data_IF_887024447960
#
_entry.id   IF_887024447960
#
_cell.length_a   1.000
_cell.length_b   1.000
_cell.length_c   1.000
_cell.angle_alpha   90.00
_cell.angle_beta   90.00
_cell.angle_gamma   90.00
#
_symmetry.space_group_name_H-M   'P 1'
#
loop_
_entity.id
_entity.type
_entity.pdbx_description
1 polymer ?
#
# COMPACT_ATOMS: atom_id res chain seq x y z
N UNK A 1 -16.00 19.11 -11.52
CA UNK A 1 -14.95 20.31 -11.82
C UNK A 1 -15.27 20.50 -10.23
N UNK A 2 -16.18 20.95 -10.15
CA UNK A 2 -16.65 21.28 -8.12
C UNK A 2 -15.41 20.24 -7.49
N UNK A 3 -14.86 20.37 -6.79
CA UNK A 3 -14.08 21.76 -5.70
C UNK A 3 -12.48 21.53 -5.59
N UNK A 4 -12.20 21.60 -7.35
CA UNK A 4 -10.25 21.76 -7.29
C UNK A 4 -10.01 23.05 -7.16
N UNK A 5 -9.23 23.59 -6.07
CA UNK A 5 -9.28 25.22 -5.59
C UNK A 5 -8.70 25.81 -6.97
N UNK A 6 -9.71 26.27 -7.85
CA UNK A 6 -9.32 27.63 -8.68
C UNK A 6 -7.93 28.41 -7.74
N UNK A 7 -8.82 29.09 -6.91
CA UNK A 7 -8.44 30.63 -6.40
C UNK A 7 -7.23 29.95 -5.55
N UNK A 8 -6.56 28.92 -5.62
CA UNK A 8 -5.11 28.77 -5.14
C UNK A 8 -4.20 28.57 -6.07
N UNK A 9 -4.48 27.96 -7.35
CA UNK A 9 -3.95 28.10 -8.63
C UNK A 9 -3.71 29.96 -9.32
N UNK A 10 -4.76 30.11 -9.05
CA UNK A 10 -4.74 31.68 -8.96
C UNK A 10 -4.02 32.32 -8.63
N UNK A 11 -3.60 32.46 -6.97
CA UNK A 11 -2.90 32.87 -6.09
C UNK A 11 -1.59 32.96 -6.16
N UNK A 12 -0.90 31.35 -6.71
CA UNK A 12 -0.12 31.45 -7.33
C UNK A 12 0.35 31.78 -8.48
N UNK A 13 0.11 31.62 -9.58
CA UNK A 13 -0.20 32.63 -10.39
C UNK A 13 0.36 34.22 -10.49
N UNK A 14 -0.06 34.41 -9.51
CA UNK A 14 -0.67 36.22 -9.58
C UNK A 14 0.89 36.51 -8.42
N UNK A 15 1.26 35.63 -7.86
CA UNK A 15 2.85 35.73 -7.02
C UNK A 15 4.27 35.05 -7.86
N UNK A 16 3.38 35.27 -9.02
CA UNK A 16 4.56 35.11 -10.25
C UNK A 16 5.38 33.17 -10.25
N UNK A 17 4.61 32.39 -9.40
CA UNK A 17 4.39 30.79 -9.01
C UNK A 17 3.86 30.04 -10.52
N UNK A 18 5.33 29.31 -10.97
CA UNK A 18 4.96 28.23 -11.83
C UNK A 18 3.71 27.06 -11.96
N UNK A 19 3.08 27.25 -11.98
CA UNK A 19 1.93 26.24 -11.73
C UNK A 19 1.97 25.02 -12.37
N UNK A 20 2.92 24.54 -13.28
CA UNK A 20 2.85 23.31 -14.01
C UNK A 20 4.59 22.80 -13.52
N UNK A 21 4.99 23.82 -12.56
CA UNK A 21 6.55 23.21 -12.27
C UNK A 21 6.16 21.86 -11.20
N UNK A 22 7.09 20.60 -11.67
CA UNK A 22 7.10 19.23 -10.82
C UNK A 22 8.49 19.18 -9.86
N UNK A 23 7.65 19.11 -9.03
CA UNK A 23 8.55 18.71 -7.59
C UNK A 23 9.02 17.63 -8.22
N UNK A 24 9.92 17.38 -7.11
CA UNK A 24 10.74 15.45 -7.36
C UNK A 24 10.15 14.51 -7.86
N UNK A 25 8.69 14.58 -7.35
CA UNK A 25 7.88 12.79 -7.56
C UNK A 25 7.04 13.41 -8.54
N UNK A 26 7.56 14.26 -9.62
CA UNK A 26 6.79 14.84 -10.87
C UNK A 26 5.16 15.12 -10.56
N UNK A 27 4.86 15.66 -9.12
CA UNK A 27 3.62 16.66 -8.65
C UNK A 27 3.63 18.46 -9.46
N UNK A 28 2.65 17.98 -9.70
CA UNK A 28 2.32 19.73 -10.50
C UNK A 28 1.63 20.80 -9.20
N UNK A 29 1.75 21.74 -8.81
CA UNK A 29 0.69 22.35 -8.42
C UNK A 29 -0.51 22.54 -9.14
N UNK A 30 -0.54 22.54 -10.74
CA UNK A 30 -2.09 22.54 -10.90
C UNK A 30 -2.79 21.15 -11.01
N UNK A 31 -1.71 20.00 -10.72
CA UNK A 31 -1.99 18.88 -10.62
C UNK A 31 -2.68 18.37 -9.47
N UNK A 32 -2.46 18.36 -8.87
CA UNK A 32 -3.03 18.50 -7.38
C UNK A 32 -4.22 19.06 -7.17
N UNK A 33 -4.08 20.44 -7.72
CA UNK A 33 -5.67 21.70 -7.74
C UNK A 33 -6.70 20.63 -8.56
N UNK A 34 -6.27 20.27 -9.45
CA UNK A 34 -7.02 19.54 -10.75
C UNK A 34 -7.34 17.98 -10.00
N UNK A 35 -6.87 17.70 -9.47
CA UNK A 35 -6.88 16.54 -8.94
C UNK A 35 -8.64 16.38 -8.04
N UNK A 36 -8.97 15.60 -8.63
CA UNK A 36 -10.83 15.90 -8.38
C UNK A 36 -10.73 15.33 -6.82
N UNK A 37 -11.20 16.38 -5.56
CA UNK A 37 -11.63 15.76 -4.25
C UNK A 37 -10.16 16.47 -3.44
N UNK A 38 -9.02 17.27 -4.07
CA UNK A 38 -8.45 17.69 -2.95
C UNK A 38 -9.05 18.61 -1.73
N UNK A 39 -9.34 18.52 -1.00
CA UNK A 39 -9.56 19.74 -0.41
C UNK A 39 -8.12 20.16 0.76
N UNK A 40 -7.21 20.89 0.49
CA UNK A 40 -6.08 21.53 0.41
C UNK A 40 -6.10 22.80 0.35
N UNK A 41 -6.10 23.56 2.02
CA UNK A 41 -6.16 24.83 2.32
C UNK A 41 -5.12 25.53 1.55
N UNK A 42 -5.26 26.92 1.81
CA UNK A 42 -4.08 28.23 1.31
C UNK A 42 -2.61 27.61 1.79
N UNK A 43 -3.23 28.01 3.65
CA UNK A 43 -2.10 27.28 3.94
C UNK A 43 -0.87 26.37 4.10
N UNK A 44 -1.60 25.29 3.77
CA UNK A 44 -1.29 23.68 3.94
C UNK A 44 -0.28 23.82 2.19
N UNK A 45 -1.26 24.79 1.28
CA UNK A 45 -0.50 24.66 -0.20
C UNK A 45 1.06 25.31 -0.44
N UNK A 46 1.26 26.94 0.74
CA UNK A 46 2.15 27.49 1.16
C UNK A 46 3.06 26.28 1.50
N UNK A 47 2.74 25.44 2.52
CA UNK A 47 3.97 24.91 3.22
C UNK A 47 4.38 23.92 2.10
N UNK A 48 3.34 23.31 1.43
CA UNK A 48 4.02 22.10 0.59
C UNK A 48 4.93 22.90 -0.89
N UNK A 49 4.44 24.40 -1.09
CA UNK A 49 5.24 24.42 -2.40
C UNK A 49 6.99 24.59 -1.62
N UNK A 50 7.01 24.87 -0.41
CA UNK A 50 7.98 25.21 0.48
C UNK A 50 9.06 23.91 0.65
N UNK A 51 8.13 22.66 0.78
CA UNK A 51 8.61 21.69 0.80
C UNK A 51 9.38 21.25 -0.33
N UNK A 52 9.23 21.84 -1.71
CA UNK A 52 10.43 21.48 -3.07
C UNK A 52 11.67 21.84 -2.96
N UNK A 53 11.42 22.64 -1.33
CA UNK A 53 13.24 23.23 -1.49
C UNK A 53 13.76 22.21 -0.33
N UNK A 54 12.98 21.11 0.13
CA UNK A 54 13.75 20.12 1.01
C UNK A 54 14.76 19.16 0.36
N UNK A 55 15.88 19.10 0.86
CA UNK A 55 16.44 17.90 0.34
C UNK A 55 15.64 16.27 1.03
N UNK A 56 15.84 15.22 0.18
CA UNK A 56 15.65 14.28 0.57
C UNK A 56 16.10 13.45 1.57
N UNK A 57 15.56 12.95 2.73
CA UNK A 57 15.64 12.77 3.93
C UNK A 57 15.96 11.51 3.71
N UNK A 58 17.39 11.15 3.69
CA UNK A 58 18.16 10.46 3.81
C UNK A 58 18.74 9.68 5.20
N UNK A 59 18.89 8.43 5.66
CA UNK A 59 19.88 7.74 6.52
C UNK A 59 20.64 8.67 6.94
N UNK A 60 21.97 8.88 7.83
CA UNK A 60 22.85 9.29 7.72
C UNK A 60 23.52 7.88 7.34
N UNK A 61 24.71 8.06 7.44
CA UNK A 61 25.96 6.72 7.02
C UNK A 61 26.48 5.94 8.11
N UNK A 62 25.89 5.69 9.42
CA UNK A 62 26.28 5.57 10.27
C UNK A 62 24.78 4.53 10.88
N UNK A 63 24.04 5.10 10.01
CA UNK A 63 22.63 5.04 10.73
C UNK A 63 22.12 3.48 9.59
N UNK A 64 22.59 3.79 8.52
CA UNK A 64 22.60 3.02 7.11
C UNK A 64 23.38 1.65 7.53
N UNK A 65 24.81 1.87 7.92
CA UNK A 65 25.15 0.70 8.22
C UNK A 65 24.79 -0.13 9.60
N UNK A 66 24.50 0.76 10.51
CA UNK A 66 23.46 0.01 11.50
C UNK A 66 22.14 -0.97 11.04
N UNK A 67 21.84 -0.37 10.03
CA UNK A 67 20.27 -0.90 10.13
C UNK A 67 20.84 -2.16 8.71
N UNK A 68 21.59 -2.08 8.40
CA UNK A 68 22.41 -3.17 7.21
C UNK A 68 22.90 -4.43 8.18
N UNK A 69 24.21 -4.16 8.98
CA UNK A 69 24.08 -5.17 9.86
C UNK A 69 22.92 -6.07 10.70
N UNK A 70 22.30 -5.30 11.03
CA UNK A 70 21.20 -5.68 12.55
C UNK A 70 19.99 -6.50 11.65
N UNK A 71 19.83 -6.52 10.10
CA UNK A 71 18.98 -7.42 9.24
C UNK A 71 19.82 -8.18 8.13
N UNK A 72 21.05 -8.15 8.35
CA UNK A 72 21.96 -8.86 7.57
C UNK A 72 21.72 -9.97 7.65
N UNK A 73 21.02 -10.74 8.80
CA UNK A 73 20.37 -12.31 8.63
C UNK A 73 18.97 -12.20 8.53
N UNK A 74 18.08 -11.35 8.37
CA UNK A 74 16.45 -11.55 7.98
C UNK A 74 16.48 -12.01 7.16
N UNK A 75 15.47 -13.43 7.09
CA UNK A 75 15.13 -14.23 6.11
C UNK A 75 14.86 -15.01 6.49
N UNK A 76 14.14 -15.74 5.83
CA UNK A 76 14.10 -17.35 6.24
C UNK A 76 14.91 -18.80 6.09
N UNK A 77 15.28 -18.43 4.80
CA UNK A 77 16.69 -19.23 4.39
C UNK A 77 18.03 -17.58 4.35
N UNK A 78 19.24 -18.29 4.65
CA UNK A 78 20.47 -17.87 4.32
C UNK A 78 20.41 -17.17 2.75
N UNK A 79 19.80 -17.55 2.06
CA UNK A 79 19.72 -17.38 0.18
C UNK A 79 18.78 -15.87 0.27
N UNK A 80 20.18 -15.18 -0.81
CA UNK A 80 19.88 -13.62 -1.10
C UNK A 80 20.15 -13.78 -2.70
N UNK A 81 19.20 -12.88 -3.31
CA UNK A 81 19.31 -12.69 -4.70
C UNK A 81 20.46 -12.12 -4.83
N UNK A 82 21.59 -12.08 -6.11
CA UNK A 82 22.50 -11.36 -6.66
C UNK A 82 21.76 -9.94 -6.84
N UNK A 83 22.42 -8.88 -7.20
CA UNK A 83 21.98 -7.39 -7.52
C UNK A 83 22.17 -7.67 -9.08
N UNK A 84 21.17 -7.45 -10.07
CA UNK A 84 21.85 -7.71 -11.63
C UNK A 84 22.42 -6.15 -12.29
N UNK A 85 22.42 -5.58 -11.33
CA UNK A 85 22.87 -4.21 -11.80
C UNK A 85 24.58 -3.69 -10.98
N UNK A 86 25.18 -5.23 -10.31
CA UNK A 86 26.39 -4.86 -10.10
C UNK A 86 27.49 -5.53 -11.01
N UNK A 87 26.45 -6.13 -12.43
CA UNK A 87 27.16 -6.55 -12.85
C UNK A 87 28.30 -5.69 -14.22
N UNK A 88 27.44 -4.30 -13.79
CA UNK A 88 27.71 -3.74 -15.42
C UNK A 88 28.40 -2.44 -15.07
N UNK A 89 29.02 -2.11 -13.25
CA UNK A 89 29.32 -0.28 -13.58
C UNK A 89 31.12 -1.01 -12.96
N UNK A 90 31.68 0.11 -13.83
CA UNK A 90 33.16 -0.08 -13.38
C UNK A 90 33.27 1.40 -12.33
N UNK A 91 33.16 0.89 -10.98
CA UNK A 91 33.16 1.95 -9.71
C UNK A 91 33.58 3.13 -9.76
N UNK A 92 33.21 4.43 -9.24
CA UNK A 92 34.01 5.54 -9.09
C UNK A 92 32.88 6.25 -8.28
N UNK A 93 32.30 5.78 -6.83
CA UNK A 93 31.78 6.18 -5.92
C UNK A 93 31.98 5.28 -4.55
N UNK A 94 32.40 6.30 -3.73
CA UNK A 94 32.55 5.15 -2.08
C UNK A 94 30.95 4.76 -1.77
N UNK A 95 30.21 3.98 -2.11
CA UNK A 95 28.88 3.62 -2.43
C UNK A 95 28.73 2.25 -3.37
N UNK A 96 29.59 2.08 -4.04
CA UNK A 96 28.86 1.01 -5.53
C UNK A 96 29.56 -0.20 -5.15
N UNK A 97 29.85 -0.76 -3.45
CA UNK A 97 29.63 -2.21 -3.10
C UNK A 97 29.21 -2.90 -2.49
N UNK A 98 27.53 -2.57 -2.17
CA UNK A 98 26.73 -2.88 -1.28
C UNK A 98 25.86 -3.63 -2.44
N UNK A 99 25.08 -4.36 -2.36
CA UNK A 99 24.11 -5.39 -3.03
C UNK A 99 23.25 -4.35 -2.86
N UNK A 100 21.39 -4.91 -3.05
CA UNK A 100 20.39 -4.19 -2.58
C UNK A 100 20.28 -3.41 -1.52
N UNK A 101 21.09 -4.03 -0.49
CA UNK A 101 21.19 -3.41 0.90
C UNK A 101 21.85 -1.41 1.07
N UNK A 102 20.52 -0.88 1.65
CA UNK A 102 20.79 0.69 2.08
C UNK A 102 20.31 1.30 0.78
N UNK A 103 19.71 1.32 -0.52
CA UNK A 103 19.29 1.93 -1.66
C UNK A 103 17.96 2.70 -1.25
N UNK A 104 17.37 3.71 -1.02
CA UNK A 104 16.66 4.15 -1.22
C UNK A 104 16.09 5.63 -1.65
N UNK A 105 15.59 5.70 -3.24
CA UNK A 105 15.24 6.96 -3.70
C UNK A 105 14.12 7.91 -3.32
N UNK A 106 13.14 7.20 -2.45
CA UNK A 106 12.17 8.14 -1.58
C UNK A 106 12.23 8.68 0.28
N UNK A 107 11.97 9.52 0.38
CA UNK A 107 11.93 9.70 1.76
C UNK A 107 11.98 9.10 3.18
N UNK A 108 12.61 8.68 3.54
CA UNK A 108 12.95 7.85 4.77
C UNK A 108 12.97 8.56 6.16
N UNK A 109 12.37 7.87 6.85
CA UNK A 109 12.26 8.50 8.32
C UNK A 109 12.39 7.04 9.27
N UNK A 110 13.38 7.27 10.59
CA UNK A 110 12.64 6.39 11.54
C UNK A 110 11.56 6.90 12.14
N UNK A 111 10.64 5.87 12.38
CA UNK A 111 9.25 6.48 12.93
C UNK A 111 8.95 7.42 13.82
N UNK A 112 9.73 7.88 14.96
CA UNK A 112 9.97 8.67 16.04
C UNK A 112 10.30 9.61 15.77
N UNK A 113 11.33 10.22 14.21
CA UNK A 113 11.48 11.65 14.14
C UNK A 113 10.30 12.43 13.64
N UNK A 114 9.06 11.36 13.06
CA UNK A 114 7.72 12.06 12.46
C UNK A 114 6.46 12.04 13.55
N UNK A 115 5.66 12.63 13.32
CA UNK A 115 4.20 12.81 13.61
C UNK A 115 3.46 12.60 12.49
N UNK A 116 2.23 11.54 12.92
CA UNK A 116 1.57 10.82 12.04
C UNK A 116 0.83 11.70 11.47
N UNK A 117 0.45 13.03 11.76
CA UNK A 117 0.10 14.01 11.54
C UNK A 117 0.96 14.77 9.77
N UNK A 118 2.54 14.71 10.79
CA UNK A 118 3.37 15.13 9.17
C UNK A 118 3.43 14.30 8.35
N UNK A 119 3.58 13.12 8.56
CA UNK A 119 3.46 11.93 7.48
C UNK A 119 1.79 11.99 6.72
N UNK A 120 0.56 12.22 7.16
CA UNK A 120 -0.52 12.75 6.67
C UNK A 120 -0.17 13.61 5.15
N UNK A 121 0.20 15.15 6.24
CA UNK A 121 -0.21 16.15 5.82
C UNK A 121 1.37 16.11 4.29
N UNK A 122 2.93 15.46 4.46
CA UNK A 122 3.63 15.87 3.52
C UNK A 122 3.35 14.79 2.72
N UNK A 123 3.30 13.50 3.02
CA UNK A 123 2.99 12.28 1.75
C UNK A 123 1.76 11.97 1.05
N UNK A 124 1.12 11.46 2.50
CA UNK A 124 -0.36 11.39 1.94
C UNK A 124 -1.11 12.09 0.93
N UNK A 125 -1.13 13.35 1.69
CA UNK A 125 -1.90 14.27 1.61
C UNK A 125 -1.20 15.11 -0.21
N UNK A 126 0.02 14.68 -0.59
CA UNK A 126 0.48 15.29 -1.61
C UNK A 126 1.38 14.11 -2.34
N UNK A 127 0.14 13.44 -2.21
CA UNK A 127 0.87 12.33 -2.91
C UNK A 127 2.15 11.60 -3.56
N UNK A 128 2.84 11.28 -2.18
CA UNK A 128 4.30 11.25 -2.59
C UNK A 128 4.81 10.03 -1.35
N UNK A 129 5.60 9.15 -2.30
CA UNK A 129 6.12 7.53 -1.53
C UNK A 129 7.15 8.08 0.05
N UNK A 130 6.64 7.65 0.71
CA UNK A 130 7.42 7.11 1.80
C UNK A 130 7.62 5.90 2.89
N UNK A 131 8.52 5.86 3.11
CA UNK A 131 9.28 4.67 4.42
C UNK A 131 9.14 5.20 5.34
N UNK A 132 8.74 4.80 6.76
CA UNK A 132 8.74 4.72 7.93
C UNK A 132 9.58 3.29 8.59
N UNK A 133 10.98 3.59 9.17
CA UNK A 133 11.67 2.68 9.84
C UNK A 133 11.47 1.93 10.83
N UNK A 134 11.24 0.63 11.09
CA UNK A 134 11.25 0.25 12.73
C UNK A 134 10.16 0.50 13.23
N UNK A 135 8.95 0.84 12.24
CA UNK A 135 7.32 1.47 12.61
C UNK A 135 7.15 -0.02 13.74
N UNK A 136 7.24 -1.43 13.29
CA UNK A 136 6.15 -2.66 13.48
C UNK A 136 6.92 -3.72 14.56
N UNK A 137 8.52 -3.38 14.59
CA UNK A 137 9.03 -4.26 14.83
C UNK A 137 8.82 -4.99 16.82
N UNK A 138 7.74 -4.14 17.10
CA UNK A 138 7.09 -5.11 19.09
C UNK A 138 5.69 -5.07 18.74
N UNK A 139 5.43 -5.30 17.45
CA UNK A 139 3.82 -5.87 16.98
C UNK A 139 3.53 -7.28 17.37
N UNK A 140 2.15 -7.88 17.46
CA UNK A 140 1.89 -9.41 17.94
C UNK A 140 2.57 -9.91 16.54
N UNK A 141 2.35 -9.14 15.10
CA UNK A 141 2.65 -10.12 14.37
C UNK A 141 4.11 -10.15 13.67
N UNK A 142 5.03 -9.11 14.42
CA UNK A 142 6.38 -9.55 14.24
C UNK A 142 6.92 -10.82 15.40
N UNK A 143 6.08 -11.28 16.39
CA UNK A 143 6.49 -12.87 17.08
C UNK A 143 5.54 -13.44 16.41
N UNK A 144 4.31 -13.34 16.14
CA UNK A 144 3.72 -14.62 15.12
C UNK A 144 4.37 -14.96 13.93
N UNK A 145 4.84 -14.14 12.83
CA UNK A 145 5.32 -14.64 12.27
C UNK A 145 6.50 -14.86 11.86
N UNK A 146 7.16 -14.92 12.90
CA UNK A 146 8.52 -15.33 13.30
C UNK A 146 9.35 -16.86 12.99
N UNK A 147 10.17 -17.08 12.68
CA UNK A 147 10.73 -18.16 11.87
C UNK A 147 10.28 -19.52 12.40
N UNK A 148 10.06 -20.17 13.63
CA UNK A 148 9.54 -20.96 14.54
C UNK A 148 8.26 -20.92 15.05
N UNK A 149 7.60 -19.34 14.97
CA UNK A 149 6.21 -19.30 15.54
C UNK A 149 5.03 -19.34 14.19
N UNK A 150 5.58 -19.40 12.95
CA UNK A 150 4.39 -18.94 11.76
C UNK A 150 4.31 -20.65 11.49
N UNK A 151 5.05 -21.74 11.30
CA UNK A 151 4.46 -23.37 10.98
C UNK A 151 4.15 -23.62 12.11
N UNK A 152 4.26 -23.42 13.46
CA UNK A 152 3.43 -24.14 14.35
C UNK A 152 2.42 -23.20 14.97
N UNK A 153 1.79 -21.90 14.60
CA UNK A 153 0.71 -21.32 14.32
C UNK A 153 -0.45 -21.78 13.52
N UNK A 154 0.35 -21.47 12.40
CA UNK A 154 -0.68 -21.41 10.73
C UNK A 154 -0.29 -22.42 9.72
N UNK A 155 0.91 -23.44 10.02
CA UNK A 155 0.81 -24.55 9.10
C UNK A 155 -0.26 -25.40 8.68
N UNK A 156 -0.85 -25.33 8.95
CA UNK A 156 -2.79 -26.19 8.58
C UNK A 156 -3.46 -25.13 7.50
N UNK A 157 -3.18 -23.69 7.85
CA UNK A 157 -4.02 -22.97 6.44
C UNK A 157 -3.46 -23.49 5.44
N UNK A 158 -4.90 -22.98 4.28
CA UNK A 158 -4.52 -23.62 3.40
C UNK A 158 -3.68 -22.18 2.42
N UNK A 159 -2.88 -22.20 1.61
CA UNK A 159 -2.77 -20.93 0.66
C UNK A 159 -2.64 -21.47 -0.38
N UNK A 160 -3.00 -20.33 -1.59
CA UNK A 160 -2.36 -20.59 -2.61
C UNK A 160 -0.69 -20.12 -3.05
N UNK A 161 -0.41 -20.25 -3.48
CA UNK A 161 0.80 -20.09 -4.57
C UNK A 161 0.72 -20.19 -5.90
N UNK A 162 1.39 -18.79 -6.21
CA UNK A 162 1.15 -18.84 -7.86
C UNK A 162 2.81 -17.51 -8.41
N UNK A 163 2.60 -17.37 -9.75
CA UNK A 163 3.67 -16.26 -10.04
C UNK A 163 3.83 -14.90 -9.91
N UNK A 164 2.22 -14.59 -10.07
CA UNK A 164 1.55 -13.17 -9.74
C UNK A 164 0.51 -13.54 -8.74
N UNK A 165 0.29 -12.16 -7.80
CA UNK A 165 -0.78 -11.88 -7.45
C UNK A 165 -2.28 -12.31 -8.19
N UNK A 166 -3.03 -12.24 -8.08
CA UNK A 166 -4.48 -12.77 -8.31
C UNK A 166 -4.11 -13.60 -9.96
N UNK A 167 -2.81 -14.19 -10.11
CA UNK A 167 -2.96 -15.21 -11.66
C UNK A 167 -4.45 -15.47 -12.23
N UNK A 168 -5.27 -16.13 -11.61
CA UNK A 168 -6.33 -16.03 -11.99
C UNK A 168 -7.05 -14.94 -12.87
N UNK A 169 -7.25 -14.04 -12.01
CA UNK A 169 -7.75 -12.77 -12.78
C UNK A 169 -7.01 -12.19 -13.92
N UNK A 170 -5.84 -12.97 -13.41
CA UNK A 170 -5.08 -11.99 -15.01
C UNK A 170 -4.73 -12.92 -16.18
N UNK A 171 -5.60 -13.83 -16.11
CA UNK A 171 -5.74 -14.96 -17.22
C UNK A 171 -4.52 -16.20 -16.89
N UNK A 172 -3.76 -16.20 -16.12
CA UNK A 172 -2.94 -17.14 -15.84
C UNK A 172 -3.31 -18.51 -14.67
N UNK A 173 -3.10 -19.33 -15.09
CA UNK A 173 -3.21 -20.98 -14.37
C UNK A 173 -2.33 -21.59 -14.13
N UNK A 174 -1.40 -20.62 -13.07
CA UNK A 174 0.11 -20.94 -12.70
C UNK A 174 -0.63 -20.97 -11.31
N UNK A 175 -0.55 -21.61 -10.95
CA UNK A 175 -0.68 -21.69 -9.45
C UNK A 175 -1.45 -23.40 -8.82
N UNK A 176 -0.79 -23.10 -7.52
CA UNK A 176 -1.37 -24.86 -6.72
C UNK A 176 -2.01 -24.06 -5.20
N UNK A 177 -2.64 -24.90 -5.03
CA UNK A 177 -3.15 -24.84 -3.37
C UNK A 177 -2.49 -25.93 -2.45
N UNK A 178 -1.42 -25.19 -1.60
CA UNK A 178 -0.81 -26.68 -0.36
C UNK A 178 -1.36 -25.65 1.20
N UNK A 179 -0.77 -26.73 1.63
CA UNK A 179 -0.48 -26.21 3.57
C UNK A 179 0.29 -25.43 3.76
N UNK A 180 0.38 -24.16 4.34
CA UNK A 180 1.34 -23.31 4.20
C UNK A 180 3.11 -24.19 5.13
N UNK A 181 2.76 -25.19 5.63
CA UNK A 181 3.79 -26.26 6.45
C UNK A 181 4.68 -26.71 4.84
N UNK A 182 3.38 -27.24 4.33
CA UNK A 182 4.01 -28.15 2.79
C UNK A 182 4.84 -27.06 2.13
N UNK A 183 4.56 -25.69 2.08
CA UNK A 183 5.58 -24.39 1.26
C UNK A 183 6.46 -24.05 1.84
N UNK A 184 6.41 -23.82 3.17
CA UNK A 184 7.44 -23.25 4.47
C UNK A 184 8.65 -24.51 4.31
N UNK A 185 8.25 -25.75 4.49
CA UNK A 185 9.29 -27.40 3.90
C UNK A 185 10.07 -27.09 2.91
N UNK A 186 9.47 -27.16 1.73
CA UNK A 186 9.79 -26.49 0.13
C UNK A 186 10.69 -25.46 0.32
N UNK A 187 10.50 -23.77 1.04
CA UNK A 187 11.38 -22.91 1.21
C UNK A 187 12.29 -23.27 1.87
N UNK A 188 12.25 -24.09 3.15
CA UNK A 188 13.61 -24.67 3.78
C UNK A 188 14.79 -25.39 2.88
N UNK A 189 14.60 -26.02 2.02
CA UNK A 189 14.92 -27.29 1.02
C UNK A 189 15.21 -27.01 -0.32
N UNK A 190 14.88 -25.23 -0.33
CA UNK A 190 15.80 -24.58 -1.56
C UNK A 190 14.29 -25.02 -2.96
N UNK A 191 13.41 -25.57 -2.87
CA UNK A 191 12.87 -26.57 -3.65
C UNK A 191 11.50 -26.22 -4.16
N UNK A 192 11.23 -24.18 -4.53
CA UNK A 192 10.08 -23.86 -4.18
C UNK A 192 9.64 -23.90 -6.08
N UNK A 193 8.18 -24.03 -6.17
CA UNK A 193 7.31 -23.99 -7.26
C UNK A 193 7.86 -22.89 -7.79
N UNK A 194 7.95 -23.22 -8.80
CA UNK A 194 8.45 -21.76 -10.10
C UNK A 194 9.54 -21.90 -10.40
N UNK A 195 10.55 -22.73 -9.82
CA UNK A 195 12.29 -22.75 -10.01
C UNK A 195 13.02 -21.57 -9.95
N UNK A 196 13.01 -21.14 -11.18
CA UNK A 196 14.18 -20.11 -11.63
C UNK A 196 13.22 -18.85 -10.98
N UNK A 197 12.08 -18.42 -11.29
CA UNK A 197 11.20 -17.68 -11.05
C UNK A 197 10.08 -17.94 -10.18
N UNK A 198 10.83 -17.97 -8.96
CA UNK A 198 10.15 -18.63 -7.51
C UNK A 198 8.15 -18.30 -7.60
N UNK A 199 7.82 -18.62 -7.00
CA UNK A 199 6.11 -18.23 -7.32
C UNK A 199 5.67 -18.24 -5.28
N UNK A 200 4.77 -17.58 -4.72
CA UNK A 200 4.59 -17.00 -3.66
C UNK A 200 3.30 -17.07 -3.18
N UNK A 201 3.22 -17.20 -1.81
CA UNK A 201 1.58 -16.69 -1.52
C UNK A 201 1.10 -15.33 -1.41
N UNK A 202 0.48 -15.03 -2.19
CA UNK A 202 -0.03 -13.48 -1.70
C UNK A 202 -1.71 -13.55 -1.56
N UNK A 203 -2.38 -13.46 -0.33
CA UNK A 203 -3.60 -14.00 -0.64
C UNK A 203 -4.17 -12.92 -0.09
N UNK A 204 -4.93 -12.02 -0.61
CA UNK A 204 -6.22 -10.98 -0.06
C UNK A 204 -7.45 -11.77 0.67
N UNK A 205 -6.54 -11.40 2.30
CA UNK A 205 -7.99 -11.72 3.16
C UNK A 205 -8.86 -10.59 3.28
N UNK A 206 -10.08 -10.98 3.17
CA UNK A 206 -11.36 -9.85 3.72
C UNK A 206 -11.06 -9.08 4.94
N UNK A 207 -11.23 -7.65 5.20
CA UNK A 207 -11.18 -7.10 6.26
C UNK A 207 -12.42 -8.00 7.17
N UNK A 208 -12.25 -8.69 8.02
CA UNK A 208 -13.66 -8.93 8.25
C UNK A 208 -13.97 -8.55 9.27
N UNK A 209 -15.09 -8.10 9.86
CA UNK A 209 -15.58 -8.10 11.12
C UNK A 209 -15.53 -9.26 12.50
N UNK A 210 -15.08 -10.42 11.85
CA UNK A 210 -14.76 -11.46 12.56
C UNK A 210 -13.79 -12.86 11.52
N UNK A 211 -12.22 -11.88 11.63
CA UNK A 211 -11.71 -13.04 10.78
C UNK A 211 -11.42 -14.04 12.10
N UNK A 212 -11.46 -15.46 11.58
CA UNK A 212 -11.54 -16.12 12.98
C UNK A 212 -10.58 -16.18 13.58
N UNK A 213 -10.49 -16.02 14.88
CA UNK A 213 -9.38 -16.56 15.95
C UNK A 213 -7.88 -17.00 15.31
N UNK A 214 -8.10 -18.23 14.80
CA UNK A 214 -7.02 -19.03 14.05
C UNK A 214 -6.17 -18.13 12.51
N UNK A 215 -7.10 -17.32 11.98
CA UNK A 215 -6.50 -17.10 10.61
C UNK A 215 -4.98 -16.19 11.38
N UNK A 216 -4.38 -16.68 9.71
CA UNK A 216 -3.14 -15.46 9.99
C UNK A 216 -3.20 -14.28 9.84
N UNK A 217 -4.64 -13.67 9.60
CA UNK A 217 -4.47 -11.87 9.78
C UNK A 217 -5.38 -11.63 10.36
N UNK A 218 -6.00 -12.52 11.68
CA UNK A 218 -7.43 -12.63 12.93
C UNK A 218 -6.47 -10.71 13.62
N UNK A 219 -7.30 -10.01 14.22
CA UNK A 219 -6.96 -8.73 14.77
C UNK A 219 -6.02 -8.92 16.01
N UNK A 220 -6.07 -10.22 16.58
CA UNK A 220 -4.98 -10.73 17.63
C UNK A 220 -3.43 -10.72 17.46
N UNK A 221 -3.55 -10.88 15.73
CA UNK A 221 -2.36 -11.32 15.09
C UNK A 221 -1.86 -9.82 14.73
N UNK A 222 -2.75 -9.51 13.35
CA UNK A 222 -2.11 -8.36 12.51
C UNK A 222 -2.67 -6.91 13.24
N UNK A 223 -2.08 -6.19 14.18
CA UNK A 223 -2.65 -5.15 15.21
C UNK A 223 -2.48 -3.90 13.71
N UNK A 224 -3.26 -2.64 13.47
CA UNK A 224 -3.42 -1.49 12.80
C UNK A 224 -2.18 -0.99 13.90
N UNK A 225 -1.18 -0.84 13.11
CA UNK A 225 -0.13 0.89 14.01
C UNK A 225 -1.18 1.32 15.00
N UNK A 226 -0.61 1.81 15.89
CA UNK A 226 -1.39 3.83 16.29
C UNK A 226 -0.87 4.57 15.55
N UNK A 227 0.13 4.38 14.85
CA UNK A 227 0.71 5.53 14.20
C UNK A 227 0.08 5.20 12.56
N UNK A 228 -0.07 4.42 12.15
CA UNK A 228 -0.96 4.23 10.64
C UNK A 228 -2.71 4.33 10.67
N UNK A 229 -2.70 4.06 11.86
CA UNK A 229 -4.28 4.50 12.21
C UNK A 229 -4.35 6.25 12.33
N UNK A 230 -3.58 6.92 12.83
CA UNK A 230 -3.59 7.78 13.18
C UNK A 230 -3.14 9.14 12.25
N UNK A 231 -2.33 7.99 11.07
CA UNK A 231 -2.35 8.83 9.82
C UNK A 231 -3.56 8.85 8.64
N UNK A 232 -4.48 7.81 8.99
CA UNK A 232 -5.75 7.40 8.12
C UNK A 232 -6.91 7.53 8.79
N UNK A 233 -6.81 8.31 9.76
CA UNK A 233 -8.48 8.08 10.59
C UNK A 233 -9.38 9.13 10.10
N UNK A 234 -8.43 9.88 9.21
CA UNK A 234 -9.91 11.24 8.48
C UNK A 234 -10.14 10.49 7.13
N UNK A 235 -9.63 9.22 6.76
CA UNK A 235 -10.27 8.53 5.62
C UNK A 235 -11.67 7.65 5.58
N UNK A 236 -12.36 8.07 7.10
CA UNK A 236 -13.38 7.53 7.34
C UNK A 236 -14.52 8.15 6.42
N UNK A 237 -14.81 7.84 5.39
CA UNK A 237 -16.02 8.14 4.73
C UNK A 237 -16.45 7.38 3.71
N UNK A 238 -15.94 6.13 3.40
CA UNK A 238 -16.86 5.17 2.20
C UNK A 238 -18.03 4.95 2.14
N UNK A 239 -18.72 5.17 3.16
CA UNK A 239 -20.16 4.85 3.23
C UNK A 239 -20.32 3.16 3.40
N UNK A 240 -18.84 2.42 3.26
CA UNK A 240 -19.36 0.90 3.33
C UNK A 240 -19.09 0.70 4.83
N UNK A 241 -21.40 0.58 4.79
CA UNK A 241 -21.74 -0.38 5.89
C UNK A 241 -21.07 -1.97 5.07
N UNK A 242 -19.85 -2.26 5.80
CA UNK A 242 -19.72 -3.93 5.44
C UNK A 242 -20.96 -4.65 5.74
N UNK A 243 -21.35 -5.34 4.09
CA UNK A 243 -22.60 -6.11 4.50
C UNK A 243 -22.25 -6.96 5.79
N UNK A 244 -23.49 -6.50 6.44
CA UNK A 244 -23.88 -7.47 7.43
C UNK A 244 -23.88 -9.09 6.80
N UNK A 245 -23.41 -10.21 6.79
CA UNK A 245 -23.01 -11.59 6.06
C UNK A 245 -23.34 -12.46 7.14
N UNK A 246 -24.62 -11.53 8.27
CA UNK A 246 -24.77 -12.82 9.21
C UNK A 246 -24.08 -13.66 9.88
N UNK A 247 -22.49 -13.58 9.76
CA UNK A 247 -21.68 -14.49 10.63
C UNK A 247 -21.54 -13.63 11.34
N UNK A 248 -21.89 -13.04 12.25
CA UNK A 248 -21.40 -12.54 13.53
C UNK A 248 -21.38 -13.37 14.70
N UNK A 249 -19.97 -14.06 14.99
CA UNK A 249 -19.71 -14.58 15.88
C UNK A 249 -19.41 -12.82 16.64
N UNK A 250 -20.11 -12.67 17.83
CA UNK A 250 -19.73 -11.66 18.29
C UNK A 250 -18.09 -11.17 18.99
N UNK A 251 -18.16 -10.48 18.96
CA UNK A 251 -16.75 -9.95 19.50
C UNK A 251 -15.77 -10.62 20.00
N UNK A 252 -15.23 -11.04 20.32
CA UNK A 252 -14.71 -11.84 21.60
C UNK A 252 -14.04 -11.03 22.67
N UNK A 253 -13.94 -9.98 22.67
CA UNK A 253 -13.59 -8.98 23.45
C UNK A 253 -13.41 -7.51 23.06
N UNK A 254 -14.06 -6.19 24.15
CA UNK A 254 -13.96 -4.92 23.72
C UNK A 254 -13.13 -4.75 22.66
N UNK A 255 -11.52 -5.47 23.06
CA UNK A 255 -9.96 -5.17 22.76
C UNK A 255 -10.14 -5.62 20.90
N UNK A 256 -10.77 -6.24 20.89
CA UNK A 256 -11.31 -6.76 19.57
C UNK A 256 -12.08 -5.87 18.55
N UNK A 257 -12.97 -5.46 19.08
CA UNK A 257 -13.75 -4.23 19.04
C UNK A 257 -12.93 -3.32 18.20
N UNK A 258 -12.13 -2.64 19.36
CA UNK A 258 -11.30 -1.66 18.81
C UNK A 258 -10.16 -1.46 17.71
N UNK A 259 -10.02 -2.85 17.65
CA UNK A 259 -9.16 -3.48 16.29
C UNK A 259 -9.57 -3.25 15.04
N UNK A 260 -10.92 -3.82 15.10
CA UNK A 260 -12.14 -3.67 14.23
C UNK A 260 -12.25 -2.19 13.65
N UNK A 261 -12.45 -1.56 14.48
CA UNK A 261 -12.90 -0.24 14.41
C UNK A 261 -11.35 0.50 13.74
N UNK A 262 -10.73 0.28 13.93
CA UNK A 262 -9.02 0.69 13.63
C UNK A 262 -9.16 0.36 11.71
N UNK A 263 -9.28 -0.80 12.01
CA UNK A 263 -9.44 -1.09 10.52
C UNK A 263 -10.25 -0.34 9.39
N UNK A 264 -11.16 0.07 10.00
CA UNK A 264 -12.56 0.67 8.89
C UNK A 264 -11.69 1.80 7.92
N UNK A 265 -10.55 2.31 8.03
CA UNK A 265 -10.02 2.73 7.15
C UNK A 265 -9.90 2.19 5.57
N UNK A 266 -9.67 0.59 5.73
CA UNK A 266 -8.16 -0.13 4.94
C UNK A 266 -9.53 -1.23 3.88
N UNK A 267 -9.52 -1.36 3.01
CA UNK A 267 -10.15 -2.42 2.10
C UNK A 267 -10.06 -3.88 2.42
N UNK A 268 -8.74 -4.50 2.58
CA UNK A 268 -8.37 -6.13 2.76
C UNK A 268 -6.96 -5.94 3.41
N UNK A 269 -6.84 -7.01 4.38
CA UNK A 269 -5.27 -7.24 4.72
C UNK A 269 -4.60 -8.41 3.63
N UNK A 270 -3.34 -8.13 2.84
CA UNK A 270 -3.16 -9.08 1.66
C UNK A 270 -1.90 -9.49 2.48
N UNK A 271 -1.81 -10.37 3.12
CA UNK A 271 -0.78 -11.47 3.72
C UNK A 271 0.36 -12.38 2.26
N UNK A 272 1.02 -11.85 2.35
CA UNK A 272 2.11 -12.18 1.66
C UNK A 272 3.44 -13.28 1.87
N UNK A 273 3.55 -14.24 1.83
CA UNK A 273 4.85 -15.08 1.80
C UNK A 273 5.48 -15.52 0.75
N UNK A 274 6.81 -15.19 0.41
CA UNK A 274 7.72 -15.61 -0.93
C UNK A 274 9.12 -15.95 -0.64
N UNK A 275 9.87 -16.57 -1.56
CA UNK A 275 11.21 -16.42 -1.42
C UNK A 275 12.00 -15.02 -1.81
N UNK A 276 13.21 -15.07 -2.04
CA UNK A 276 14.05 -14.49 -2.97
C UNK A 276 13.67 -15.04 -4.31
N UNK A 277 13.11 -13.84 -5.44
CA UNK A 277 13.02 -13.80 -6.48
C UNK A 277 11.34 -13.84 -6.44
N UNK A 278 10.85 -13.70 -5.68
CA UNK A 278 9.54 -13.72 -5.83
C UNK A 278 8.75 -12.46 -5.94
N UNK A 279 7.19 -12.09 -6.37
CA UNK A 279 7.35 -10.57 -5.80
C UNK A 279 6.11 -10.25 -6.92
N UNK A 280 5.35 -8.81 -6.63
CA UNK A 280 4.33 -8.91 -7.10
C UNK A 280 4.77 -7.62 -8.73
N UNK A 281 4.40 -8.27 -9.92
CA UNK A 281 4.53 -7.04 -11.18
C UNK A 281 3.91 -5.83 -10.81
N UNK A 282 4.50 -4.97 -11.70
CA UNK A 282 4.33 -3.50 -11.44
C UNK A 282 2.86 -2.90 -11.86
N UNK A 283 2.12 -2.67 -11.03
CA UNK A 283 0.76 -2.50 -11.01
C UNK A 283 0.82 -0.40 -10.26
N UNK A 284 -0.52 -0.50 -9.96
CA UNK A 284 -0.76 0.50 -9.38
C UNK A 284 -2.70 0.58 -9.00
N UNK A 285 -2.74 1.23 -7.48
CA UNK A 285 -4.33 1.16 -7.30
C UNK A 285 -4.73 2.59 -6.34
N UNK A 286 -5.82 2.45 -5.24
CA UNK A 286 -5.73 2.83 -4.25
C UNK A 286 -4.19 3.56 -3.49
N UNK A 287 -4.05 4.54 -2.33
CA UNK A 287 -3.33 4.33 -1.45
C UNK A 287 -2.95 3.17 -0.79
N UNK A 288 -1.74 2.72 -0.70
CA UNK A 288 -1.80 1.26 0.33
C UNK A 288 -0.39 1.80 1.29
N UNK A 289 -0.15 0.63 2.03
CA UNK A 289 0.85 0.48 2.97
C UNK A 289 1.47 -1.22 3.21
N UNK A 290 2.61 -1.14 2.86
CA UNK A 290 3.04 -2.75 3.21
C UNK A 290 3.71 -2.69 4.93
N UNK A 291 3.58 -3.53 5.40
CA UNK A 291 4.49 -3.51 6.78
C UNK A 291 5.26 -5.03 6.27
N UNK A 292 6.79 -4.97 6.38
CA UNK A 292 7.41 -6.46 5.98
C UNK A 292 8.21 -6.60 7.76
N UNK A 293 7.78 -7.90 7.69
CA UNK A 293 8.25 -8.58 9.32
C UNK A 293 9.41 -9.45 9.58
N UNK A 294 9.77 -9.98 8.44
CA UNK A 294 10.96 -10.26 8.03
C UNK A 294 11.02 -10.39 6.22
N UNK A 295 12.23 -10.63 6.50
CA UNK A 295 12.97 -11.14 4.89
C UNK A 295 13.74 -9.69 4.31
N UNK A 296 13.58 -9.10 3.18
CA UNK A 296 14.06 -7.82 2.60
C UNK A 296 13.34 -7.61 0.94
N UNK A 297 12.72 -6.63 0.67
CA UNK A 297 11.97 -6.47 -0.39
C UNK A 297 12.69 -5.24 -1.28
N UNK A 298 12.13 -5.22 -2.07
CA UNK A 298 13.25 -4.61 -2.98
C UNK A 298 12.16 -3.71 -3.98
N UNK A 299 11.81 -2.12 -4.07
CA UNK A 299 10.67 -1.57 -4.39
C UNK A 299 11.16 -0.69 -5.92
N UNK A 300 10.48 -1.02 -6.84
CA UNK A 300 10.19 -0.59 -8.23
C UNK A 300 9.16 1.02 -8.03
N UNK A 301 9.33 2.28 -8.10
CA UNK A 301 8.42 3.12 -8.15
C UNK A 301 8.55 3.74 -8.79
N UNK A 302 6.97 4.66 -9.70
CA UNK A 302 6.78 4.92 -10.85
C UNK A 302 5.95 5.92 -10.61
N UNK A 303 5.51 7.51 -11.01
CA UNK A 303 5.59 8.23 -10.74
C UNK A 303 4.14 8.32 -11.26
N UNK A 304 2.37 8.95 -10.92
CA UNK A 304 1.25 8.53 -11.83
C UNK A 304 1.58 9.02 -13.07
N UNK A 305 2.26 9.72 -13.37
CA UNK A 305 2.40 10.56 -15.04
C UNK A 305 3.54 9.58 -15.53
N UNK A 306 4.09 8.09 -15.24
CA UNK A 306 4.81 7.14 -15.89
C UNK A 306 4.06 5.78 -15.12
N UNK A 307 3.20 5.80 -14.84
CA UNK A 307 3.31 4.36 -14.18
C UNK A 307 2.85 3.54 -15.31
N UNK A 308 2.93 2.64 -14.77
CA UNK A 308 2.85 0.98 -15.99
C UNK A 308 1.98 0.19 -15.05
N UNK A 309 1.78 -1.19 -15.81
CA UNK A 309 1.05 -2.29 -15.68
C UNK A 309 1.22 -3.57 -15.89
N UNK A 310 1.74 -4.60 -15.48
CA UNK A 310 2.33 -5.73 -15.96
C UNK A 310 1.87 -6.05 -15.56
N UNK A 311 1.96 -8.08 -16.07
CA UNK A 311 1.92 -9.49 -15.25
C UNK A 311 2.50 -9.95 -15.33
N UNK A 312 4.09 -10.11 -15.76
CA UNK A 312 5.11 -10.56 -16.04
C UNK A 312 5.47 -10.64 -14.71
N UNK A 313 6.04 -12.30 -14.00
CA UNK A 313 6.62 -12.38 -12.84
C UNK A 313 7.96 -11.37 -13.09
N UNK A 314 7.48 -10.68 -10.93
CA UNK A 314 8.50 -9.96 -10.68
C UNK A 314 10.56 -9.93 -11.86
N UNK A 315 10.55 -11.02 -11.19
CA UNK A 315 12.14 -11.41 -11.26
C UNK A 315 12.57 -11.42 -12.77
N UNK A 316 11.36 -12.21 -13.29
CA UNK A 316 11.43 -12.01 -14.94
C UNK A 316 11.33 -11.23 -16.13
N UNK A 317 11.00 -9.59 -15.48
CA UNK A 317 10.51 -8.44 -15.64
C UNK A 317 12.04 -7.64 -15.48
N UNK A 318 12.39 -8.00 -14.23
CA UNK A 318 13.60 -7.25 -14.18
C UNK A 318 14.60 -7.64 -14.71
N UNK A 319 14.61 -9.04 -14.76
CA UNK A 319 15.67 -9.60 -16.19
C UNK A 319 15.54 -8.75 -17.67
N UNK A 320 14.49 -8.79 -18.00
CA UNK A 320 14.14 -8.66 -19.26
C UNK A 320 13.79 -7.70 -19.82
N UNK A 321 12.96 -6.68 -19.18
CA UNK A 321 12.24 -5.43 -19.35
C UNK A 321 13.01 -4.39 -18.88
N UNK A 322 13.53 -4.42 -17.59
CA UNK A 322 13.47 -3.23 -16.97
C UNK A 322 14.80 -2.41 -17.28
N UNK A 323 15.84 -2.65 -17.49
CA UNK A 323 17.09 -1.99 -18.44
C UNK A 323 16.68 -1.23 -19.64
N UNK A 324 15.70 -1.44 -20.56
CA UNK A 324 14.81 -1.12 -22.02
C UNK A 324 14.26 -0.37 -21.23
N UNK A 325 13.52 -0.34 -20.32
CA UNK A 325 12.26 0.93 -20.00
C UNK A 325 13.05 2.03 -19.68
N UNK A 326 14.50 1.67 -18.57
CA UNK A 326 15.57 2.70 -18.18
C UNK A 326 15.94 3.53 -19.40
N UNK A 327 16.79 2.56 -20.06
CA UNK A 327 16.72 3.16 -21.87
C UNK A 327 15.64 4.09 -22.41
N UNK A 328 15.21 3.85 -22.04
CA UNK A 328 13.81 4.71 -22.90
C UNK A 328 13.31 6.15 -21.96
N UNK A 329 14.12 5.83 -20.40
CA UNK A 329 13.48 7.11 -19.77
C UNK A 329 12.34 6.54 -18.65
N UNK A 330 11.97 5.72 -18.92
CA UNK A 330 11.48 5.29 -17.74
C UNK A 330 12.06 4.64 -16.27
N UNK A 331 12.45 6.02 -15.58
CA UNK A 331 13.52 5.02 -14.64
C UNK A 331 12.01 5.40 -13.13
N UNK A 332 12.36 4.54 -12.37
CA UNK A 332 11.77 4.25 -11.32
C UNK A 332 12.83 4.82 -10.11
N UNK A 333 11.84 4.92 -9.21
CA UNK A 333 12.45 5.15 -7.54
C UNK A 333 12.62 4.08 -7.13
N UNK A 334 14.01 3.93 -6.85
CA UNK A 334 14.11 2.71 -5.85
C UNK A 334 14.51 2.54 -4.40
N UNK A 335 13.55 1.63 -3.89
CA UNK A 335 13.54 1.29 -2.52
C UNK A 335 13.99 0.17 -1.74
N UNK A 336 14.39 -0.18 -1.04
CA UNK A 336 14.97 -1.21 -0.44
C UNK A 336 14.18 -1.47 1.05
N UNK A 337 12.88 -2.26 1.50
CA UNK A 337 12.51 -2.35 2.69
C UNK A 337 13.03 -2.95 3.15
N UNK A 338 13.36 -2.84 4.86
CA UNK A 338 14.19 -4.11 5.57
C UNK A 338 12.92 -4.11 6.84
N UNK A 339 12.98 -5.77 7.75
CA UNK A 339 12.16 -6.13 8.44
C UNK A 339 12.29 -4.68 9.60
N UNK A 340 10.28 -4.53 9.89
CA UNK A 340 9.91 -3.70 10.70
C UNK A 340 9.12 -2.12 9.95
N UNK A 341 10.26 -2.23 8.97
CA UNK A 341 9.38 -1.08 8.06
C UNK A 341 8.30 -0.97 7.73
N UNK A 342 7.33 0.30 7.36
CA UNK A 342 6.61 0.48 6.73
C UNK A 342 6.86 1.23 5.82
N UNK A 343 6.15 0.62 4.03
CA UNK A 343 6.42 1.75 3.08
C UNK A 343 5.10 2.32 2.63
N UNK A 344 4.64 3.38 2.74
CA UNK A 344 3.38 3.96 2.23
C UNK A 344 3.86 4.57 0.64
N UNK A 345 2.98 3.57 0.03
CA UNK A 345 2.82 3.84 -1.43
C UNK A 345 1.28 4.78 -1.70
N UNK A 346 1.39 6.40 -2.39
CA UNK A 346 0.08 6.68 -2.62
C UNK A 346 -0.77 6.12 -4.18
N UNK A 347 -2.05 6.57 -4.08
CA UNK A 347 -2.39 6.55 -5.16
C UNK A 347 -2.34 6.42 -6.51
N UNK A 348 -2.41 5.93 -7.51
CA UNK A 348 -1.95 5.64 -8.87
C UNK A 348 -0.61 5.73 -8.93
N UNK A 349 0.70 5.81 -8.51
CA UNK A 349 1.66 5.41 -8.15
C UNK A 349 2.21 3.93 -8.57
N UNK A 350 2.53 3.59 -9.66
CA UNK A 350 3.03 2.47 -10.37
C UNK A 350 3.81 1.49 -9.31
N UNK A 351 3.77 0.45 -8.97
CA UNK A 351 4.88 -0.04 -8.18
C UNK A 351 4.90 -2.00 -7.97
N UNK A 352 6.24 -1.87 -8.60
CA UNK A 352 6.64 -3.43 -8.67
C UNK A 352 7.56 -3.92 -7.02
N UNK A 353 7.45 -4.99 -6.53
CA UNK A 353 7.70 -5.40 -5.91
C UNK A 353 8.59 -6.80 -5.79
N UNK A 354 10.18 -6.71 -5.74
CA UNK A 354 10.43 -7.94 -5.53
C UNK A 354 11.44 -8.38 -4.15
N UNK A 355 11.05 -9.66 -3.94
CA UNK A 355 12.03 -10.23 -2.46
C UNK A 355 13.00 -10.66 -3.20
N UNK A 356 14.07 -9.72 -2.25
CA UNK A 356 15.56 -10.18 -2.44
C UNK A 356 16.36 -10.92 -1.50
N UNK A 357 15.06 -11.66 -0.68
CA UNK A 357 15.36 -12.15 0.14
C UNK A 357 14.02 -12.81 0.87
N UNK A 358 14.02 -14.21 1.58
CA UNK A 358 12.71 -14.97 1.66
C UNK A 358 11.75 -14.00 2.70
N UNK A 359 10.44 -13.15 2.48
CA UNK A 359 10.06 -12.52 2.99
C UNK A 359 8.57 -12.51 4.17
N UNK A 360 8.02 -12.40 4.76
CA UNK A 360 6.62 -11.84 5.17
C UNK A 360 6.12 -10.61 5.17
N UNK A 361 5.21 -10.36 4.28
CA UNK A 361 4.85 -8.83 5.00
C UNK A 361 3.19 -8.88 4.82
N UNK A 362 2.51 -7.62 5.29
CA UNK A 362 1.10 -7.67 4.98
C UNK A 362 0.89 -5.93 4.18
N UNK A 363 0.30 -6.31 3.12
CA UNK A 363 -0.11 -4.83 2.56
C UNK A 363 -1.78 -4.80 3.07
N UNK A 364 -2.26 -3.64 2.84
CA UNK A 364 -3.47 -2.70 2.80
C UNK A 364 -3.76 -1.83 1.92
N UNK A 365 -4.55 -1.99 1.43
CA UNK A 365 -5.16 -1.06 0.37
C UNK A 365 -6.10 0.10 1.22
N UNK A 366 -6.45 1.61 1.35
CA UNK A 366 -6.77 2.51 1.99
C UNK A 366 -8.34 2.15 1.30
N UNK A 367 -9.29 2.76 2.34
CA UNK A 367 -10.60 2.58 1.75
C UNK A 367 -10.82 4.37 1.36
N UNK A 368 -11.74 4.15 0.19
CA UNK A 368 -11.55 5.43 -0.68
C UNK A 368 -10.51 6.28 -1.56
N UNK A 369 -10.51 7.10 -1.88
CA UNK A 369 -9.29 7.78 -2.90
C UNK A 369 -9.20 9.04 -1.90
N UNK A 370 -7.76 9.24 -1.81
CA UNK A 370 -7.22 10.82 -0.93
C UNK A 370 -7.92 11.77 -1.46
N UNK A 371 -8.41 11.50 -3.13
CA UNK A 371 -9.07 12.27 -4.05
C UNK A 371 -10.26 12.43 -4.53
N UNK A 372 -11.33 11.47 -3.54
CA UNK A 372 -12.59 12.18 -3.62
C UNK A 372 -13.17 12.76 -2.79
N UNK A 373 -14.37 13.29 -3.49
CA UNK A 373 -14.99 14.19 -2.22
C UNK A 373 -15.88 13.68 -1.49
N UNK A 374 -15.84 13.55 -0.05
CA UNK A 374 -17.02 13.39 0.94
C UNK A 374 -18.58 13.98 0.02
N UNK A 375 -19.22 12.47 0.27
CA UNK A 375 -20.52 13.20 -0.35
C UNK A 375 -20.83 14.58 0.64
N UNK A 376 -21.21 15.67 0.44
CA UNK A 376 -21.41 16.75 1.53
C UNK A 376 -23.09 16.44 1.53
N UNK A 377 -23.28 16.24 3.30
CA UNK A 377 -24.76 16.56 3.80
C UNK A 377 -25.61 17.03 2.74
N UNK A 378 -26.56 16.96 2.16
CA UNK A 378 -27.31 17.69 2.06
C UNK A 378 -27.87 19.02 2.39
N UNK A 379 -27.33 19.93 2.29
CA UNK A 379 -27.10 20.95 2.58
C UNK A 379 -28.94 21.36 3.01
N UNK A 380 -29.05 21.66 4.26
CA UNK A 380 -31.00 22.01 4.63
C UNK A 380 -31.19 23.31 3.64
N UNK A 381 -32.80 23.45 3.50
CA UNK A 381 -33.20 24.83 3.23
C UNK A 381 -33.45 24.78 1.49
N UNK A 382 -34.23 24.48 0.78
CA UNK A 382 -34.54 25.72 -0.27
C UNK A 382 -36.25 26.19 0.20
N UNK A 383 -35.96 27.53 0.57
CA UNK A 383 -36.86 28.23 0.54
C UNK A 383 -37.18 29.26 -0.06
N UNK A 384 -37.84 28.68 -1.05
CA UNK A 384 -38.31 29.56 -2.40
C UNK A 384 -39.67 29.21 -2.24
N UNK A 385 -40.45 29.92 -1.39
CA UNK A 385 -41.60 29.77 -2.12
C UNK A 385 -42.64 30.10 -3.43
N UNK A 386 -43.16 29.56 -4.04
CA UNK A 386 -44.36 29.84 -5.33
C UNK A 386 -45.42 29.08 -4.75
N UNK A 387 -46.26 29.99 -4.33
CA UNK A 387 -47.91 28.92 -4.73
C UNK A 387 -48.04 29.03 -5.87
N UNK A 388 -48.71 28.42 -6.54
CA UNK A 388 -50.35 28.13 -7.51
C UNK A 388 -49.43 26.64 -7.86
N UNK A 389 -50.88 26.09 -8.36
CA UNK A 389 -52.14 25.92 -8.02
C UNK A 389 -52.67 24.38 -8.90
N UNK A 390 -53.92 24.07 -8.48
CA UNK A 390 -54.77 22.93 -8.39
C UNK A 390 -54.37 21.69 -9.88
N UNK A 391 -54.72 20.70 -10.05
CA UNK A 391 -54.68 19.71 -11.34
C UNK A 391 -54.84 18.28 -10.60
N UNK A 392 -56.01 17.80 -9.61
CA UNK A 392 -56.28 16.88 -9.61
C UNK A 392 -56.34 15.36 -10.81
N UNK A 393 -56.19 14.25 -10.42
CA UNK A 393 -56.18 13.05 -11.14
C UNK A 393 -56.54 11.88 -10.40
N UNK A 394 -57.70 11.23 -10.62
CA UNK A 394 -58.35 10.63 -9.80
C UNK A 394 -57.73 9.29 -10.22
N UNK A 395 -57.52 8.03 -9.03
CA UNK A 395 -57.03 6.88 -9.17
C UNK A 395 -58.30 6.53 -9.70
N UNK A 396 -58.13 4.82 -10.56
CA UNK A 396 -59.40 3.98 -11.07
C UNK A 396 -59.18 2.85 -9.71
N UNK A 397 -60.43 2.65 -8.67
CA UNK A 397 -60.27 1.76 -8.35
C UNK A 397 -61.17 0.48 -9.06
N UNK A 398 -60.91 -0.96 -8.66
CA UNK A 398 -61.82 -1.67 -9.02
C UNK A 398 -61.30 -3.59 -9.40
N UNK A 399 -60.83 -4.58 -8.82
CA UNK A 399 -61.97 -5.30 -8.03
C UNK A 399 -61.95 -6.41 -7.20
N UNK A 400 -62.69 -6.76 -6.51
CA UNK A 400 -61.88 -8.18 -5.78
C UNK A 400 -62.23 -9.48 -5.92
N UNK A 401 -61.46 -9.95 -5.54
CA UNK A 401 -61.74 -12.22 -6.00
C UNK A 401 -62.83 -12.10 -4.68
N UNK A 402 -63.34 -13.66 -5.91
CA UNK A 402 -64.48 -14.28 -4.92
C UNK A 402 -64.31 -15.31 -4.17
N UNK A 403 -64.98 -16.16 -2.98
CA UNK A 403 -64.39 -17.08 -2.03
C UNK A 403 -64.78 -18.00 -2.28
N UNK A 404 -63.76 -19.19 -2.11
CA UNK A 404 -63.70 -20.21 -1.58
C UNK A 404 -62.66 -21.24 -1.94
#
# INVERSE_FOLDING_TARGET
>A
AAEGHAELLRLLVDHGGDPDREDRYGNTPRGIAQAVGTAIHDKDLRKWLSWDKVPQKVLDPATAHWVQDKYAGSGWSNHELANPSSASSSASSPGDGAGWTARCDIDMYMYWEVTPEEIYQRYVMMNRPVLLRRLNENSTAWDAYHKTEITRRFGSERVHVSDIPYNVKFGSQNGEDLLLAEYLDEVNQGRVSGGKHPWYVFKGNPVPLAAKNTSIVAPSVVQTPDFMYEVFRHNRNSGRRFPDDGAHDTPSSPEIQRELDRREPFVNLQWALGVAGSGAPVHFHNTAWNSLFYGRKHWYIYPPSRNLMGKKQTLLWVEEDLEDLKAQGYLPYECTQEPGDVLIVPELWGHAVLNVRDSVAVATEVAGSNFRPAKLPRAFGDVSGTRKGGGGRRKPEGRPRPPR
#
